data_IF_218620236511
#
_entry.id   IF_218620236511
#
_cell.length_a   1.000
_cell.length_b   1.000
_cell.length_c   1.000
_cell.angle_alpha   90.00
_cell.angle_beta   90.00
_cell.angle_gamma   90.00
#
_symmetry.space_group_name_H-M   'P 1'
#
loop_
_entity.id
_entity.type
_entity.pdbx_description
1 polymer ?
#
# COMPACT_ATOMS: atom_id res chain seq x y z
N UNK A 1 -0.64 0.57 11.95
CA UNK A 1 -1.77 0.27 11.69
C UNK A 1 -2.23 1.61 10.06
N UNK A 2 -3.16 1.15 9.26
CA UNK A 2 -3.12 1.24 8.11
C UNK A 2 -4.87 2.33 8.45
N UNK A 3 -5.07 3.57 7.86
CA UNK A 3 -6.36 4.69 8.43
C UNK A 3 -7.38 3.75 8.07
N UNK A 4 -7.50 2.98 6.58
CA UNK A 4 -8.60 2.08 6.27
C UNK A 4 -8.91 0.90 7.17
N UNK A 5 -7.88 0.51 8.20
CA UNK A 5 -8.90 -0.43 9.21
C UNK A 5 -9.61 -0.11 10.23
N UNK A 6 -9.55 1.38 10.03
CA UNK A 6 -10.37 2.06 10.81
C UNK A 6 -12.31 2.27 10.42
N UNK A 7 -12.54 1.82 9.27
CA UNK A 7 -13.88 2.08 8.84
C UNK A 7 -14.82 0.82 9.64
N UNK A 8 -14.62 0.02 10.53
CA UNK A 8 -15.95 -0.64 11.16
C UNK A 8 -15.44 -1.10 12.49
N UNK A 9 -14.73 0.07 13.42
CA UNK A 9 -14.34 -0.71 14.66
C UNK A 9 -13.32 0.39 15.50
N UNK A 10 -13.94 -0.01 16.73
CA UNK A 10 -13.31 0.79 17.49
C UNK A 10 -11.81 1.07 17.92
N UNK A 11 -10.96 0.00 17.31
CA UNK A 11 -9.54 -0.71 17.64
C UNK A 11 -8.45 -0.03 17.03
N UNK A 12 -9.14 1.49 16.48
CA UNK A 12 -7.58 2.58 16.29
C UNK A 12 -6.79 2.53 17.21
N UNK A 13 -7.22 2.93 18.31
CA UNK A 13 -6.72 3.04 19.79
C UNK A 13 -6.06 1.82 20.18
N UNK A 14 -5.63 0.90 19.76
CA UNK A 14 -5.06 0.18 19.38
C UNK A 14 -3.93 0.22 19.33
N UNK A 15 -3.10 0.99 18.40
CA UNK A 15 -2.47 0.79 17.68
C UNK A 15 -1.45 2.16 18.10
N UNK A 16 0.34 1.80 18.20
CA UNK A 16 0.71 2.71 18.76
C UNK A 16 1.12 3.91 17.53
N UNK A 17 0.56 3.44 15.83
CA UNK A 17 0.85 4.43 14.99
C UNK A 17 -0.35 3.86 13.80
N UNK A 18 -0.79 5.06 13.93
CA UNK A 18 -1.61 5.43 12.27
C UNK A 18 -1.19 5.74 11.31
N UNK A 19 -0.82 4.78 10.10
CA UNK A 19 -0.12 5.45 9.13
C UNK A 19 -0.19 5.10 7.48
N UNK A 20 -0.02 5.74 6.58
CA UNK A 20 -0.20 5.30 5.19
C UNK A 20 0.95 3.93 4.98
N UNK A 21 0.94 3.35 4.43
CA UNK A 21 2.42 2.24 3.86
C UNK A 21 3.24 2.98 3.85
N UNK A 22 3.84 3.80 2.94
CA UNK A 22 4.73 4.53 3.11
C UNK A 22 5.37 5.22 4.34
N UNK A 23 4.24 5.69 5.07
CA UNK A 23 4.22 6.39 6.39
C UNK A 23 4.91 5.36 7.36
N UNK A 24 4.10 3.97 7.52
CA UNK A 24 4.92 2.88 7.81
C UNK A 24 6.28 2.54 8.12
N UNK A 25 6.80 2.21 6.61
CA UNK A 25 7.66 1.91 6.33
C UNK A 25 9.23 3.09 7.05
N UNK A 26 8.33 4.75 6.99
CA UNK A 26 9.36 6.08 7.28
C UNK A 26 9.10 5.69 8.73
N UNK A 27 8.25 4.99 9.01
CA UNK A 27 8.45 4.98 10.95
C UNK A 27 9.53 3.72 11.35
N UNK A 28 9.09 2.28 10.60
CA UNK A 28 10.31 1.24 10.78
C UNK A 28 11.51 1.76 10.92
N UNK A 29 12.00 2.68 9.51
CA UNK A 29 13.64 3.28 9.45
C UNK A 29 13.94 4.09 10.60
N UNK A 30 13.22 4.94 11.38
CA UNK A 30 13.63 5.62 12.37
C UNK A 30 12.94 5.07 13.74
N UNK A 31 12.14 4.13 13.79
CA UNK A 31 12.24 4.05 15.25
C UNK A 31 13.17 2.86 15.80
N UNK A 32 13.75 3.03 16.45
CA UNK A 32 14.51 1.45 17.69
C UNK A 32 13.98 0.44 17.80
N UNK A 33 12.83 0.22 17.51
CA UNK A 33 12.21 -1.40 17.62
C UNK A 33 13.00 -1.92 16.78
N UNK A 34 12.53 -3.68 17.33
CA UNK A 34 12.99 -4.28 16.66
C UNK A 34 11.86 -5.72 16.03
N UNK A 35 10.66 -5.35 16.69
CA UNK A 35 9.68 -6.08 16.27
C UNK A 35 8.32 -5.24 15.92
N UNK A 36 7.89 -5.34 15.17
CA UNK A 36 6.55 -4.91 14.32
C UNK A 36 5.46 -5.88 13.87
N UNK A 37 4.41 -5.51 14.74
CA UNK A 37 2.69 -5.43 14.24
C UNK A 37 2.41 -4.56 13.17
N UNK A 38 2.16 -5.52 12.29
CA UNK A 38 1.59 -4.67 10.64
C UNK A 38 0.26 -5.07 10.06
N UNK A 39 -0.72 -3.81 10.40
CA UNK A 39 -2.09 -4.01 10.07
C UNK A 39 -2.32 -3.71 8.70
N UNK A 40 -2.11 -4.07 7.78
CA UNK A 40 -2.56 -3.44 6.52
C UNK A 40 -2.43 -4.76 5.44
N UNK A 41 -2.20 -4.26 4.05
CA UNK A 41 -2.05 -5.68 3.54
C UNK A 41 -0.68 -6.15 3.21
N UNK A 42 -0.64 -7.90 3.24
CA UNK A 42 0.18 -8.56 3.62
C UNK A 42 1.56 -7.98 3.07
N UNK A 43 1.28 -8.32 1.58
CA UNK A 43 2.25 -7.66 0.43
C UNK A 43 3.23 -6.76 1.15
N UNK A 44 3.00 -5.90 1.71
CA UNK A 44 3.86 -5.03 2.79
C UNK A 44 5.17 -5.16 3.34
N UNK A 45 4.64 -6.66 4.33
CA UNK A 45 5.86 -7.01 4.70
C UNK A 45 7.12 -7.31 3.73
N UNK A 46 6.73 -7.95 2.96
CA UNK A 46 7.74 -8.49 1.60
C UNK A 46 8.23 -7.21 1.40
N UNK A 47 8.28 -6.60 1.12
CA UNK A 47 9.06 -4.87 1.19
C UNK A 47 9.68 -4.67 1.95
N UNK A 48 9.32 -5.19 3.79
CA UNK A 48 9.88 -4.10 5.12
C UNK A 48 10.61 -5.47 5.14
N UNK A 49 10.59 -6.78 4.94
CA UNK A 49 11.58 -7.99 5.18
C UNK A 49 12.59 -7.65 4.36
N UNK A 50 12.44 -7.05 3.20
CA UNK A 50 13.57 -7.16 2.15
C UNK A 50 14.25 -5.72 2.81
N UNK A 51 13.97 -4.81 2.97
CA UNK A 51 14.84 -3.54 3.33
C UNK A 51 15.43 -3.32 4.66
N UNK A 52 15.29 -4.48 5.33
CA UNK A 52 15.08 -4.74 6.88
C UNK A 52 15.03 -5.76 7.50
N UNK A 53 16.16 -6.95 6.74
CA UNK A 53 16.49 -7.85 6.90
C UNK A 53 16.75 -8.14 8.89
N UNK A 54 17.22 -7.52 9.52
CA UNK A 54 17.73 -7.65 10.73
C UNK A 54 16.15 -7.21 11.82
N UNK A 55 14.80 -6.96 11.50
CA UNK A 55 13.79 -6.98 12.36
C UNK A 55 12.39 -7.81 11.56
N UNK A 56 11.94 -7.97 12.61
CA UNK A 56 11.02 -8.97 12.40
C UNK A 56 9.53 -8.35 12.63
N UNK A 57 8.67 -8.60 11.68
CA UNK A 57 7.47 -8.29 10.85
C UNK A 57 6.39 -9.33 10.91
N UNK A 58 4.99 -9.01 11.04
CA UNK A 58 4.05 -9.86 12.39
C UNK A 58 3.36 -9.32 11.24
N UNK A 59 2.08 -9.95 10.27
CA UNK A 59 0.55 -9.70 10.01
C UNK A 59 -0.10 -9.44 11.30
N UNK A 60 -0.80 -8.45 11.05
CA UNK A 60 -2.11 -8.28 12.09
C UNK A 60 -3.28 -9.62 11.88
N UNK A 61 -3.05 -10.01 10.53
CA UNK A 61 -4.15 -11.35 10.32
C UNK A 61 -2.94 -11.78 8.92
N UNK A 62 -2.51 -12.98 8.62
CA UNK A 62 -2.57 -13.50 7.70
C UNK A 62 -3.56 -13.71 6.25
N UNK A 63 -4.36 -13.27 6.62
CA UNK A 63 -5.52 -13.49 5.20
C UNK A 63 -5.53 -11.68 4.96
N UNK A 64 -5.32 -10.90 5.98
CA UNK A 64 -5.10 -9.82 4.83
C UNK A 64 -4.41 -9.47 3.53
N UNK A 65 -5.30 -10.25 2.38
CA UNK A 65 -4.67 -10.47 1.32
C UNK A 65 -5.60 -9.70 0.32
N UNK A 66 -4.65 -8.90 -0.55
CA UNK A 66 -5.45 -8.14 -1.63
C UNK A 66 -5.73 -8.92 -3.16
N UNK A 67 -6.76 -9.54 -3.16
CA UNK A 67 -6.59 -10.42 -4.83
C UNK A 67 -6.60 -9.91 -5.50
N UNK A 68 -7.19 -8.85 -6.03
CA UNK A 68 -6.88 -7.80 -6.98
C UNK A 68 -5.44 -7.18 -7.44
N UNK A 69 -4.58 -7.20 -6.35
CA UNK A 69 -3.32 -6.79 -6.47
C UNK A 69 -2.32 -7.98 -6.70
N UNK A 70 -2.85 -9.13 -6.54
CA UNK A 70 -2.24 -10.78 -6.53
C UNK A 70 -2.30 -10.83 -7.93
N UNK A 71 -3.43 -10.32 -9.18
CA UNK A 71 -3.80 -10.89 -10.11
C UNK A 71 -2.49 -10.53 -11.05
N UNK A 72 -1.84 -9.89 -10.56
CA UNK A 72 -0.31 -9.10 -11.60
C UNK A 72 0.75 -10.25 -11.45
N UNK A 73 1.53 -11.15 -12.50
CA UNK A 73 2.63 -12.03 -12.32
C UNK A 73 3.24 -11.55 -13.08
N UNK A 74 4.87 -12.60 -13.12
CA UNK A 74 5.95 -12.38 -14.13
C UNK A 74 5.36 -12.37 -14.91
N UNK A 75 4.81 -13.74 -15.96
CA UNK A 75 4.52 -14.19 -16.97
C UNK A 75 3.47 -12.76 -17.50
N UNK A 76 2.50 -12.02 -16.65
CA UNK A 76 1.63 -10.78 -16.91
C UNK A 76 2.48 -9.85 -17.62
N UNK A 77 3.41 -9.39 -16.04
CA UNK A 77 4.20 -8.58 -16.48
C UNK A 77 4.93 -8.27 -17.82
N UNK A 78 5.76 -9.39 -18.16
CA UNK A 78 6.90 -9.99 -19.82
C UNK A 78 5.82 -10.17 -20.65
N UNK A 79 4.71 -10.12 -20.87
CA UNK A 79 4.00 -10.06 -21.89
C UNK A 79 3.13 -8.74 -21.88
N UNK A 80 3.17 -8.42 -20.86
CA UNK A 80 2.66 -6.82 -21.22
C UNK A 80 3.69 -6.66 -21.89
N UNK A 81 4.98 -5.91 -21.79
CA UNK A 81 6.13 -5.61 -22.21
C UNK A 81 6.37 -5.95 -23.70
N UNK A 82 6.09 -7.27 -23.70
CA UNK A 82 6.76 -7.88 -25.17
C UNK A 82 5.53 -7.21 -26.10
N UNK A 83 3.91 -7.02 -25.81
CA UNK A 83 3.07 -6.94 -26.78
C UNK A 83 2.93 -5.62 -26.42
N UNK A 84 3.23 -4.66 -25.68
CA UNK A 84 3.13 -3.30 -25.73
C UNK A 84 1.77 -2.92 -24.89
N UNK A 85 1.35 -3.88 -24.34
CA UNK A 85 -0.44 -3.76 -24.24
C UNK A 85 -0.71 -4.17 -22.11
N UNK A 86 -1.35 -3.56 -21.50
CA UNK A 86 -3.18 -3.12 -22.03
C UNK A 86 -2.75 -1.54 -21.59
N UNK A 87 -3.13 -0.84 -22.79
CA UNK A 87 -3.35 0.81 -23.24
C UNK A 87 -4.64 1.17 -22.31
N UNK A 88 -4.27 1.52 -21.07
CA UNK A 88 -5.34 2.51 -20.14
C UNK A 88 -5.56 3.46 -20.80
N UNK A 89 -6.88 3.42 -21.22
CA UNK A 89 -7.94 4.89 -21.99
C UNK A 89 -8.82 5.45 -20.96
N UNK A 90 -9.36 6.53 -20.67
CA UNK A 90 -10.14 7.13 -20.44
C UNK A 90 -10.80 8.08 -21.00
N UNK A 91 -12.30 8.33 -20.95
CA UNK A 91 -12.77 9.09 -21.82
C UNK A 91 -12.02 10.89 -21.62
N UNK A 92 -12.15 11.62 -22.86
CA UNK A 92 -11.70 12.92 -22.37
C UNK A 92 -12.68 13.68 -21.30
N UNK A 93 -14.06 14.04 -21.34
CA UNK A 93 -14.45 14.41 -20.74
C UNK A 93 -14.41 13.55 -19.08
N UNK A 94 -14.46 12.34 -19.43
CA UNK A 94 -14.22 11.93 -17.70
C UNK A 94 -12.46 12.20 -17.21
N UNK A 95 -11.80 11.93 -18.10
CA UNK A 95 -9.58 12.66 -17.81
C UNK A 95 -9.97 14.24 -17.10
N UNK A 96 -10.67 14.89 -18.13
CA UNK A 96 -10.60 16.17 -17.64
C UNK A 96 -11.06 16.56 -16.04
N UNK A 97 -12.67 15.84 -16.05
CA UNK A 97 -13.11 16.83 -14.55
C UNK A 97 -12.17 15.32 -13.48
N UNK A 98 -11.54 14.59 -13.62
CA UNK A 98 -10.97 13.90 -12.81
C UNK A 98 -9.91 14.08 -12.21
N UNK A 99 -9.34 15.19 -13.18
CA UNK A 99 -7.68 15.51 -12.83
C UNK A 99 -7.88 17.01 -12.02
N UNK A 100 -9.14 17.33 -11.98
CA UNK A 100 -9.58 18.51 -11.53
C UNK A 100 -9.05 18.67 -9.61
N UNK A 101 -9.88 17.52 -9.58
CA UNK A 101 -9.70 17.26 -7.50
C UNK A 101 -8.34 17.16 -7.60
N UNK A 102 -7.69 16.31 -8.32
CA UNK A 102 -5.79 15.76 -8.38
C UNK A 102 -5.19 16.60 -8.23
N UNK A 103 -5.79 17.64 -9.05
CA UNK A 103 -4.30 19.07 -9.00
C UNK A 103 -4.51 19.60 -7.93
N UNK A 104 -5.98 19.56 -7.30
CA UNK A 104 -6.41 20.70 -6.24
C UNK A 104 -5.09 19.87 -4.78
N UNK A 105 -5.64 18.38 -4.83
CA UNK A 105 -4.91 17.61 -3.88
C UNK A 105 -3.30 18.22 -3.82
N UNK A 106 -3.06 17.85 -4.90
CA UNK A 106 -1.58 18.22 -5.49
C UNK A 106 -0.99 19.54 -4.76
N UNK A 107 -1.81 20.67 -4.93
CA UNK A 107 -1.44 22.04 -4.76
C UNK A 107 -1.62 22.04 -3.54
N UNK A 108 -1.76 21.55 -1.76
CA UNK A 108 -2.04 21.86 -0.96
C UNK A 108 -0.92 20.76 0.03
N UNK A 109 -0.49 19.83 -1.04
CA UNK A 109 0.60 18.77 0.18
C UNK A 109 2.33 19.79 -0.80
#
# INVERSE_FOLDING_TARGET
MHPECGCTTKQMDLADQVLSTEGMVRYVERSPAKEFIIATETGLLNRLCHQYPNRSFYPASEHATCHHMQRNTLEKAFMSLVKMQHVVTVKPEIAERAVRPIERMLAVV
#
